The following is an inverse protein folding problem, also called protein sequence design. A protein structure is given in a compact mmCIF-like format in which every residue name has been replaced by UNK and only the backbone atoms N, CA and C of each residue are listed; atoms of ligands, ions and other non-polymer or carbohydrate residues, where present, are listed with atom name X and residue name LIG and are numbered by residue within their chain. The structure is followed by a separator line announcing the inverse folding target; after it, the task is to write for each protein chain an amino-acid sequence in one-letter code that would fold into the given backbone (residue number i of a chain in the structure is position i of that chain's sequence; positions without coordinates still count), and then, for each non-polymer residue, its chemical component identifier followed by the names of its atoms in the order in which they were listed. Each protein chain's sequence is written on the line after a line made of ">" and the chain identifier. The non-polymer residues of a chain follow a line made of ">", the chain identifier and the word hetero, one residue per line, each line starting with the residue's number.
data_IF_656763000681
#
_entry.id   IF_656763000681
#
_cell.length_a   1.000
_cell.length_b   1.000
_cell.length_c   1.000
_cell.angle_alpha   90.00
_cell.angle_beta   90.00
_cell.angle_gamma   90.00
#
_symmetry.space_group_name_H-M   'P 1'
#
loop_
_entity.id
_entity.type
_entity.pdbx_description
1 polymer ?
#
# COMPACT_ATOMS: atom_id res chain seq x y z
N UNK A 1 11.51 -22.72 8.25
CA UNK A 1 11.63 -21.23 7.01
C UNK A 1 11.74 -20.11 8.03
N UNK A 2 13.07 -19.31 7.67
CA UNK A 2 13.79 -18.55 8.25
C UNK A 2 12.52 -17.13 8.33
N UNK A 3 11.65 -16.76 9.05
CA UNK A 3 10.47 -16.10 9.43
C UNK A 3 11.37 -14.79 10.02
N UNK A 4 12.67 -14.53 10.43
CA UNK A 4 13.74 -13.65 10.98
C UNK A 4 13.73 -13.13 9.58
N UNK A 5 13.26 -11.38 9.60
CA UNK A 5 13.96 -10.52 9.03
C UNK A 5 12.77 -9.14 8.62
N UNK A 6 11.60 -9.62 8.65
CA UNK A 6 10.36 -8.25 8.23
C UNK A 6 10.60 -7.15 9.30
N UNK A 7 10.36 -7.75 10.65
CA UNK A 7 10.35 -6.16 11.49
C UNK A 7 12.18 -6.24 11.62
N UNK A 8 12.89 -6.67 11.52
CA UNK A 8 14.62 -6.44 11.86
C UNK A 8 14.46 -5.68 10.43
N UNK A 9 14.72 -5.79 9.37
CA UNK A 9 14.59 -5.20 8.16
C UNK A 9 13.84 -3.55 7.88
N UNK A 10 12.38 -3.54 8.50
CA UNK A 10 12.00 -2.20 8.68
C UNK A 10 12.95 -1.40 10.24
N UNK A 11 12.99 -2.52 11.11
CA UNK A 11 13.48 -1.47 12.66
C UNK A 11 15.14 -1.09 11.90
N UNK A 12 15.82 -1.56 11.18
CA UNK A 12 17.09 -0.74 10.33
C UNK A 12 17.00 0.07 9.70
N UNK A 13 15.75 -0.09 8.65
CA UNK A 13 15.32 1.33 8.31
C UNK A 13 14.84 2.66 8.82
N UNK A 14 14.03 2.22 9.62
CA UNK A 14 13.53 3.22 10.49
C UNK A 14 14.49 4.21 11.73
N UNK A 15 15.59 3.37 11.99
CA UNK A 15 16.34 3.70 12.86
C UNK A 15 16.86 4.86 12.78
N UNK A 16 17.36 5.95 11.41
CA UNK A 16 17.89 7.12 12.01
C UNK A 16 16.48 8.13 11.66
N UNK A 17 14.89 7.66 12.14
CA UNK A 17 13.95 8.52 12.39
C UNK A 17 13.70 8.50 13.50
N UNK A 18 14.15 7.27 14.51
CA UNK A 18 13.61 6.68 16.16
C UNK A 18 14.01 8.12 16.65
N UNK A 19 15.12 8.57 16.70
CA UNK A 19 15.47 9.78 17.27
C UNK A 19 15.16 10.89 16.96
N UNK A 20 13.76 11.67 16.34
CA UNK A 20 13.19 12.52 15.99
C UNK A 20 11.88 12.65 16.44
N UNK A 21 11.45 13.70 16.57
CA UNK A 21 10.26 14.24 17.68
C UNK A 21 9.40 13.31 16.65
N UNK A 22 7.84 12.88 17.09
CA UNK A 22 7.01 11.93 16.39
C UNK A 22 6.45 12.63 14.98
N UNK A 23 6.63 13.88 14.84
CA UNK A 23 5.44 14.31 13.53
C UNK A 23 6.86 14.43 12.13
N UNK A 24 8.27 14.62 13.26
CA UNK A 24 9.43 14.30 11.92
C UNK A 24 9.78 13.03 11.97
N UNK A 25 9.72 12.22 12.52
CA UNK A 25 9.90 10.90 12.43
C UNK A 25 8.58 10.38 11.29
N UNK A 26 7.55 10.35 11.76
CA UNK A 26 6.38 10.12 10.57
C UNK A 26 6.69 10.73 9.32
N UNK A 27 7.13 11.88 9.08
CA UNK A 27 7.90 12.60 7.78
C UNK A 27 8.79 11.84 6.89
N UNK A 28 9.90 11.31 7.69
CA UNK A 28 11.09 10.37 7.62
C UNK A 28 10.25 9.17 6.86
N UNK A 29 9.48 8.29 7.57
CA UNK A 29 9.24 7.13 7.34
C UNK A 29 8.37 7.06 5.88
N UNK A 30 7.24 8.27 6.09
CA UNK A 30 6.85 8.46 4.68
C UNK A 30 7.58 8.18 3.81
N UNK A 31 8.62 9.00 3.42
CA UNK A 31 9.44 9.49 2.44
C UNK A 31 10.36 8.36 2.23
N UNK A 32 10.98 7.58 3.38
CA UNK A 32 11.43 6.33 3.03
C UNK A 32 10.27 5.38 2.18
N UNK A 33 8.94 5.46 2.63
CA UNK A 33 8.57 4.21 2.17
C UNK A 33 7.93 5.05 0.75
N UNK A 34 7.51 5.99 0.33
CA UNK A 34 7.25 6.36 -0.82
C UNK A 34 8.44 5.98 -1.89
N UNK A 35 9.86 6.50 -1.46
CA UNK A 35 10.83 6.04 -2.32
C UNK A 35 10.99 4.41 -2.91
N UNK A 36 10.48 3.40 -1.59
CA UNK A 36 11.01 2.22 -1.67
C UNK A 36 9.83 1.63 -2.51
N UNK A 37 8.37 1.85 -2.82
CA UNK A 37 8.00 1.81 -3.23
C UNK A 37 8.08 2.09 -4.69
N UNK A 38 8.26 3.61 -4.84
CA UNK A 38 8.35 3.63 -6.36
C UNK A 38 9.90 2.73 -6.83
N UNK A 39 10.72 2.68 -6.19
CA UNK A 39 12.29 1.58 -6.86
C UNK A 39 11.66 0.59 -6.84
N UNK A 40 10.79 -0.05 -6.42
CA UNK A 40 10.35 -1.29 -6.52
C UNK A 40 9.42 -1.32 -7.74
N UNK A 41 8.41 -0.58 -7.73
CA UNK A 41 7.65 -0.33 -9.22
C UNK A 41 8.41 -0.47 -10.54
N UNK A 42 9.61 0.74 -10.36
CA UNK A 42 10.37 0.70 -11.29
C UNK A 42 11.24 -0.99 -11.66
N UNK A 43 11.67 -1.54 -10.99
CA UNK A 43 12.20 -2.74 -11.14
C UNK A 43 11.18 -3.34 -11.67
N UNK A 44 10.29 -3.93 -10.92
CA UNK A 44 8.98 -5.00 -11.93
C UNK A 44 8.55 -4.60 -12.84
N UNK A 45 8.63 -3.27 -13.52
CA UNK A 45 8.10 -2.62 -14.89
C UNK A 45 9.52 -3.02 -15.72
N UNK A 46 10.27 -3.21 -15.41
CA UNK A 46 11.96 -3.66 -16.34
C UNK A 46 11.72 -5.50 -16.07
N UNK A 47 11.27 -6.10 -15.37
CA UNK A 47 10.87 -7.15 -15.19
C UNK A 47 10.91 -7.99 -16.25
N UNK A 48 11.62 -8.96 -16.88
CA UNK A 48 11.36 -9.42 -18.34
C UNK A 48 10.87 -11.29 -17.87
N UNK A 49 11.29 -11.81 -16.66
CA UNK A 49 11.22 -13.15 -16.34
C UNK A 49 9.74 -13.48 -15.51
N UNK A 50 9.75 -14.69 -15.35
CA UNK A 50 8.67 -15.20 -14.54
C UNK A 50 8.44 -15.05 -13.13
N UNK A 51 7.42 -14.48 -12.53
CA UNK A 51 7.12 -14.86 -11.09
C UNK A 51 7.34 -16.06 -10.45
N UNK A 52 7.77 -16.61 -9.57
CA UNK A 52 7.89 -17.70 -8.55
C UNK A 52 6.23 -18.35 -8.86
N UNK A 53 5.50 -19.35 -9.21
CA UNK A 53 4.22 -19.87 -9.20
C UNK A 53 3.49 -19.60 -7.67
N UNK A 54 4.10 -19.72 -6.33
CA UNK A 54 3.37 -19.25 -5.13
C UNK A 54 2.98 -18.16 -5.44
N UNK A 55 4.08 -17.26 -5.60
CA UNK A 55 4.02 -15.60 -5.63
C UNK A 55 2.94 -14.98 -6.57
N UNK A 56 2.86 -15.68 -7.76
CA UNK A 56 1.89 -15.39 -8.89
C UNK A 56 0.60 -16.08 -8.47
N UNK A 57 0.51 -16.86 -7.46
CA UNK A 57 -0.89 -17.23 -6.95
C UNK A 57 -1.26 -16.59 -6.01
N UNK A 58 -0.38 -15.93 -5.29
CA UNK A 58 -0.88 -15.07 -4.14
C UNK A 58 -1.16 -13.61 -4.72
N UNK A 59 -0.90 -13.10 -5.65
CA UNK A 59 -0.96 -11.95 -6.45
C UNK A 59 -2.28 -12.21 -6.94
N UNK A 60 -2.85 -13.15 -7.86
CA UNK A 60 -4.32 -13.19 -8.84
C UNK A 60 -4.87 -13.38 -7.76
N UNK A 61 -4.59 -14.23 -6.41
CA UNK A 61 -5.94 -14.50 -5.33
C UNK A 61 -6.15 -12.85 -4.96
N UNK A 62 -5.27 -11.93 -4.33
CA UNK A 62 -5.21 -10.63 -4.21
C UNK A 62 -6.20 -9.53 -5.42
N UNK A 63 -5.79 -10.02 -6.54
CA UNK A 63 -6.45 -9.29 -7.89
C UNK A 63 -7.76 -9.89 -7.90
N UNK A 64 -8.23 -10.77 -7.53
CA UNK A 64 -9.25 -11.31 -7.52
C UNK A 64 -10.08 -10.70 -6.53
N UNK A 65 -9.84 -10.96 -5.48
CA UNK A 65 -10.33 -9.85 -3.75
C UNK A 65 -10.06 -8.37 -3.81
N UNK A 66 -9.80 -8.08 -5.09
CA UNK A 66 -9.75 -6.65 -5.12
C UNK A 66 -10.64 -5.76 -6.19
N UNK A 67 -10.57 -7.05 -7.14
CA UNK A 67 -11.75 -6.75 -8.51
C UNK A 67 -13.17 -6.78 -7.61
N UNK A 68 -13.70 -6.77 -6.54
CA UNK A 68 -15.02 -6.62 -5.63
C UNK A 68 -15.04 -5.33 -5.28
N UNK A 69 -14.20 -4.19 -5.68
CA UNK A 69 -14.43 -3.03 -5.37
C UNK A 69 -14.26 -2.32 -6.91
N UNK A 70 -15.22 -2.19 -6.80
CA UNK A 70 -15.46 -0.74 -8.29
C UNK A 70 -15.08 0.98 -7.45
N UNK A 71 -14.22 1.77 -8.03
CA UNK A 71 -14.13 2.96 -7.92
C UNK A 71 -14.49 3.88 -9.31
N UNK A 72 -15.77 4.55 -8.20
CA UNK A 72 -16.50 5.66 -9.14
C UNK A 72 -15.77 7.00 -8.61
N UNK A 73 -15.29 7.83 -9.56
CA UNK A 73 -14.36 9.05 -8.92
C UNK A 73 -15.70 10.14 -9.11
N UNK A 74 -15.59 10.70 -7.99
CA UNK A 74 -16.23 12.19 -7.40
C UNK A 74 -15.34 12.78 -7.60
N UNK A 75 -15.97 14.28 -8.20
CA UNK A 75 -15.18 15.63 -8.46
C UNK A 75 -14.39 16.17 -7.18
N UNK A 76 -13.08 16.63 -8.16
CA UNK A 76 -12.06 16.35 -6.77
C UNK A 76 -10.99 15.08 -6.35
N UNK A 77 -10.65 14.93 -5.17
CA UNK A 77 -10.27 14.17 -4.14
C UNK A 77 -11.32 13.26 -3.56
N UNK A 78 -12.46 13.19 -3.81
CA UNK A 78 -13.59 11.73 -3.47
C UNK A 78 -13.24 10.52 -4.46
N UNK A 79 -13.37 9.44 -3.63
CA UNK A 79 -13.76 8.10 -4.58
C UNK A 79 -15.18 7.73 -4.10
N UNK A 80 -15.93 7.00 -4.89
CA UNK A 80 -16.96 6.04 -4.26
C UNK A 80 -16.80 4.86 -4.51
N UNK A 81 -16.15 4.44 -3.62
CA UNK A 81 -15.64 2.73 -3.11
C UNK A 81 -16.52 1.66 -3.68
N UNK A 82 -17.32 1.58 -4.28
CA UNK A 82 -18.71 0.13 -4.18
C UNK A 82 -18.19 -1.10 -4.22
N UNK A 83 -18.84 -2.19 -3.06
CA UNK A 83 -18.37 -3.50 -3.30
C UNK A 83 -19.51 -4.14 -4.14
N UNK A 84 -19.30 -5.24 -4.90
CA UNK A 84 -20.36 -5.64 -5.94
C UNK A 84 -21.42 -6.36 -5.26
N UNK A 85 -21.39 -6.83 -3.55
CA UNK A 85 -22.35 -6.67 -2.55
C UNK A 85 -23.01 -5.98 -1.95
N UNK A 86 -22.89 -4.59 -2.44
CA UNK A 86 -23.76 -3.37 -2.75
C UNK A 86 -23.48 -2.37 -1.44
N UNK A 87 -22.22 -2.62 -0.72
CA UNK A 87 -21.54 -2.29 0.40
C UNK A 87 -21.03 -0.69 -0.71
N UNK A 88 -21.17 0.46 0.10
CA UNK A 88 -20.34 1.61 -0.63
C UNK A 88 -19.35 2.37 0.66
N UNK A 89 -18.68 2.77 -0.03
CA UNK A 89 -18.14 4.14 0.81
C UNK A 89 -17.12 5.24 0.20
N UNK A 90 -16.99 6.36 0.83
CA UNK A 90 -16.94 7.41 0.09
C UNK A 90 -14.92 7.31 1.07
N UNK A 91 -14.28 7.37 -0.34
CA UNK A 91 -12.88 7.93 0.33
C UNK A 91 -12.43 9.16 -0.08
N UNK A 92 -11.54 9.67 0.74
CA UNK A 92 -10.97 11.10 0.77
C UNK A 92 -9.37 10.77 0.44
N UNK A 93 -8.66 10.78 -0.27
CA UNK A 93 -7.09 10.76 0.02
C UNK A 93 -6.54 11.89 0.04
N UNK A 94 -7.18 13.36 -0.14
CA UNK A 94 -6.44 14.49 0.24
C UNK A 94 -6.71 14.96 1.25
N UNK A 95 -7.84 14.19 2.32
CA UNK A 95 -8.14 14.45 3.50
C UNK A 95 -7.51 13.33 4.35
N UNK A 96 -7.27 11.96 3.89
CA UNK A 96 -7.21 10.73 4.55
C UNK A 96 -8.23 10.18 4.95
N UNK A 97 -9.70 10.34 4.60
CA UNK A 97 -10.83 10.22 4.92
C UNK A 97 -11.63 9.19 4.61
N UNK A 98 -12.05 7.97 4.94
CA UNK A 98 -12.74 6.93 4.83
C UNK A 98 -14.55 7.06 5.43
N UNK A 99 -15.27 6.90 5.09
CA UNK A 99 -16.52 6.60 5.57
C UNK A 99 -16.55 4.98 5.98
N UNK A 100 -15.46 4.06 5.37
CA UNK A 100 -15.28 2.75 6.13
C UNK A 100 -14.57 2.80 7.88
N UNK A 101 -14.37 4.28 8.08
CA UNK A 101 -12.96 4.34 9.54
C UNK A 101 -14.02 5.41 10.42
N UNK A 102 -15.28 4.81 11.21
CA UNK A 102 -15.73 5.20 12.40
C UNK A 102 -14.81 5.42 13.52
#
# INVERSE_FOLDING_TARGET
>A
MLFNNYCETFNKIILRARDKPIITMLKIIRVIIMKRLHTQRDKISKFNGEVCPTIQKILENNKKNAHGYILGWNEHDKFEVNRYAGDKWTVNPGSYNCSCRR
#
